data_IF_966788379757
#
_entry.id   IF_966788379757
#
_cell.length_a   1.000
_cell.length_b   1.000
_cell.length_c   1.000
_cell.angle_alpha   90.00
_cell.angle_beta   90.00
_cell.angle_gamma   90.00
#
_symmetry.space_group_name_H-M   'P 1'
#
loop_
_entity.id
_entity.type
_entity.pdbx_description
1 polymer ?
#
# COMPACT_ATOMS: atom_id res chain seq x y z
N UNK A 1 -9.49 -17.63 25.45
CA UNK A 1 -9.23 -16.18 25.63
C UNK A 1 -9.86 -15.97 27.00
N UNK A 2 -9.35 -15.19 28.57
CA UNK A 2 -10.00 -14.81 29.59
C UNK A 2 -10.38 -13.42 29.07
N UNK A 3 -11.78 -12.85 30.20
CA UNK A 3 -11.79 -11.64 29.33
C UNK A 3 -10.79 -10.58 29.65
N UNK A 4 -9.73 -10.63 30.47
CA UNK A 4 -9.14 -9.55 30.18
C UNK A 4 -8.36 -9.60 28.94
N UNK A 5 -7.59 -10.55 28.44
CA UNK A 5 -6.88 -11.42 27.14
C UNK A 5 -8.00 -10.32 26.40
N UNK A 6 -9.15 -10.73 26.13
CA UNK A 6 -10.17 -10.05 24.92
C UNK A 6 -10.42 -8.87 25.43
N UNK A 7 -10.44 -7.73 26.24
CA UNK A 7 -10.43 -6.62 26.11
C UNK A 7 -9.12 -5.57 25.85
N UNK A 8 -8.15 -6.34 26.16
CA UNK A 8 -6.79 -6.03 25.71
C UNK A 8 -6.77 -5.78 24.04
N UNK A 9 -7.31 -7.17 23.48
CA UNK A 9 -7.37 -6.63 21.76
C UNK A 9 -8.26 -6.21 20.96
N UNK A 10 -9.44 -6.18 21.82
CA UNK A 10 -10.15 -4.58 21.77
C UNK A 10 -10.23 -3.38 21.80
N UNK A 11 -9.00 -3.24 22.95
CA UNK A 11 -8.80 -1.70 23.16
C UNK A 11 -7.52 -1.48 21.96
N UNK A 12 -6.73 -2.64 21.28
CA UNK A 12 -6.22 -2.59 20.03
C UNK A 12 -6.73 -2.13 19.00
N UNK A 13 -7.42 -2.85 18.93
CA UNK A 13 -8.38 -2.69 17.56
C UNK A 13 -9.18 -1.36 17.93
N UNK A 14 -9.53 -1.07 18.73
CA UNK A 14 -10.16 0.32 18.74
C UNK A 14 -8.82 1.61 18.54
N UNK A 15 -7.87 1.39 18.98
CA UNK A 15 -6.95 2.27 19.11
C UNK A 15 -6.67 2.41 17.66
N UNK A 16 -6.21 1.09 16.79
CA UNK A 16 -6.06 0.95 15.44
C UNK A 16 -6.66 1.92 14.64
N UNK A 17 -8.58 1.49 14.40
CA UNK A 17 -9.56 2.23 13.96
C UNK A 17 -9.37 3.79 14.40
N UNK A 18 -9.24 3.78 15.45
CA UNK A 18 -9.27 5.81 15.80
C UNK A 18 -7.93 6.53 14.93
N UNK A 19 -6.82 5.95 14.87
CA UNK A 19 -6.01 6.93 14.67
C UNK A 19 -6.08 6.62 13.48
N UNK A 20 -6.68 6.02 12.75
CA UNK A 20 -6.67 5.83 11.23
C UNK A 20 -7.39 6.83 10.20
N UNK A 21 -8.54 7.50 11.09
CA UNK A 21 -9.78 8.41 11.32
C UNK A 21 -9.03 10.21 10.73
N UNK A 22 -7.94 9.96 11.54
CA UNK A 22 -7.19 11.45 11.54
C UNK A 22 -7.21 12.02 10.22
N UNK A 23 -7.79 13.35 9.63
CA UNK A 23 -7.99 13.59 8.49
C UNK A 23 -8.73 12.30 7.22
N UNK A 24 -9.02 11.81 7.99
CA UNK A 24 -9.68 10.28 6.74
C UNK A 24 -10.65 11.29 5.83
N UNK A 25 -11.13 12.66 6.18
CA UNK A 25 -11.97 13.18 4.85
C UNK A 25 -10.83 14.09 4.10
N UNK A 26 -9.58 14.05 4.18
CA UNK A 26 -8.20 14.56 3.16
C UNK A 26 -8.77 14.42 1.76
N UNK A 27 -8.97 15.50 0.65
CA UNK A 27 -8.85 15.47 -0.65
C UNK A 27 -7.26 14.21 -1.02
N UNK A 28 -7.84 13.66 -2.14
CA UNK A 28 -6.19 12.94 -2.69
C UNK A 28 -5.36 14.64 -3.06
N UNK A 29 -4.96 14.60 -1.99
CA UNK A 29 -3.90 15.76 -2.81
C UNK A 29 -2.60 15.68 -1.25
N UNK A 30 -2.87 15.08 -0.47
CA UNK A 30 -2.06 14.91 1.06
C UNK A 30 -0.73 13.73 0.21
N UNK A 31 0.47 13.49 0.82
CA UNK A 31 1.78 12.32 0.56
C UNK A 31 1.34 11.41 -0.28
N UNK A 32 2.05 11.34 -1.30
CA UNK A 32 1.74 10.12 -2.58
C UNK A 32 0.39 10.92 -3.14
N UNK A 33 -0.17 11.91 -3.47
CA UNK A 33 -1.70 11.76 -4.02
C UNK A 33 -1.11 11.45 -5.40
N UNK A 34 -0.46 11.07 -6.35
CA UNK A 34 -0.17 10.63 -7.50
C UNK A 34 -0.92 9.15 -7.44
N UNK A 35 -0.22 8.46 -6.73
CA UNK A 35 -0.94 7.28 -6.89
C UNK A 35 -2.01 6.83 -6.31
N UNK A 36 -2.25 7.51 -4.92
CA UNK A 36 -3.50 7.39 -4.61
C UNK A 36 -4.62 8.16 -6.13
N UNK A 37 -4.46 9.13 -6.67
CA UNK A 37 -5.02 9.42 -7.45
C UNK A 37 -5.28 8.02 -8.33
N UNK A 38 -4.12 7.72 -9.45
CA UNK A 38 -4.49 6.90 -10.26
C UNK A 38 -5.33 5.01 -9.53
N UNK A 39 -4.84 4.79 -8.45
CA UNK A 39 -5.64 3.98 -7.91
C UNK A 39 -7.27 4.41 -7.60
N UNK A 40 -7.50 5.81 -7.48
CA UNK A 40 -8.99 5.97 -7.14
C UNK A 40 -9.43 6.39 -8.52
N UNK A 41 -8.79 6.45 -9.46
CA UNK A 41 -9.06 6.79 -10.77
C UNK A 41 -9.84 5.07 -11.74
N UNK A 42 -9.11 4.31 -11.12
CA UNK A 42 -9.91 3.42 -11.33
C UNK A 42 -11.18 2.82 -11.01
N UNK A 43 -11.30 2.82 -9.94
CA UNK A 43 -12.22 2.75 -8.98
C UNK A 43 -13.88 3.89 -9.56
N UNK A 44 -13.41 4.71 -9.87
CA UNK A 44 -14.07 5.88 -10.78
C UNK A 44 -14.28 5.39 -11.76
N UNK A 45 -13.91 4.59 -12.89
CA UNK A 45 -14.31 4.65 -13.81
C UNK A 45 -14.46 3.06 -13.32
N UNK A 46 -14.74 1.93 -12.91
CA UNK A 46 -16.10 1.32 -12.41
C UNK A 46 -17.25 1.62 -11.87
N UNK A 47 -17.28 2.94 -11.58
CA UNK A 47 -18.54 3.12 -11.23
C UNK A 47 -19.39 4.33 -12.69
N UNK A 48 -18.77 4.82 -13.65
CA UNK A 48 -19.37 5.15 -14.69
C UNK A 48 -19.16 4.37 -16.11
N UNK A 49 -18.17 3.26 -16.30
CA UNK A 49 -18.28 2.48 -17.14
C UNK A 49 -18.64 1.45 -17.14
N UNK A 50 -18.83 1.05 -15.44
CA UNK A 50 -18.87 -0.51 -15.28
C UNK A 50 -17.34 -1.32 -15.09
N UNK A 51 -17.37 -2.53 -13.95
CA UNK A 51 -16.58 -3.14 -13.71
C UNK A 51 -15.70 -3.95 -14.59
N UNK A 52 -14.78 -3.73 -14.98
CA UNK A 52 -14.02 -4.52 -15.92
C UNK A 52 -12.37 -4.68 -15.28
N UNK A 53 -12.56 -5.98 -14.64
CA UNK A 53 -10.81 -6.63 -14.04
C UNK A 53 -10.06 -6.81 -14.58
N UNK A 54 -10.01 -7.43 -16.56
CA UNK A 54 -9.05 -7.77 -17.40
C UNK A 54 -8.52 -6.30 -17.38
N UNK A 55 -8.99 -5.38 -18.07
CA UNK A 55 -8.97 -4.42 -18.43
C UNK A 55 -9.18 -3.07 -18.25
N UNK A 56 -8.59 -2.72 -16.67
CA UNK A 56 -8.82 -1.59 -16.10
C UNK A 56 -8.58 -0.39 -16.73
N UNK A 57 -9.00 0.55 -16.79
CA UNK A 57 -8.82 2.08 -17.18
C UNK A 57 -9.04 2.90 -16.12
N UNK A 58 -8.16 4.42 -16.22
CA UNK A 58 -7.98 5.54 -15.58
C UNK A 58 -8.17 6.10 -16.48
N UNK A 59 -7.62 7.92 -15.65
CA UNK A 59 -8.16 9.04 -16.35
C UNK A 59 -6.51 9.80 -16.95
N UNK A 60 -5.69 9.12 -17.12
CA UNK A 60 -4.53 9.62 -17.75
C UNK A 60 -4.33 8.89 -19.18
N UNK A 61 -4.57 9.79 -20.34
CA UNK A 61 -4.74 9.29 -21.77
C UNK A 61 -3.00 9.79 -22.12
N UNK A 62 -2.01 10.37 -21.24
CA UNK A 62 -0.84 10.09 -21.56
C UNK A 62 0.42 9.35 -21.68
N UNK A 63 1.28 9.46 -22.53
CA UNK A 63 2.35 8.69 -22.59
C UNK A 63 3.54 8.56 -21.33
N UNK A 64 3.13 9.11 -20.17
CA UNK A 64 4.14 9.34 -19.06
C UNK A 64 4.71 7.85 -18.61
N UNK A 65 3.80 7.23 -18.39
CA UNK A 65 3.76 5.89 -17.58
C UNK A 65 4.34 4.82 -18.73
N UNK A 66 4.02 4.66 -19.38
CA UNK A 66 4.56 3.21 -20.53
C UNK A 66 5.82 3.87 -21.79
N UNK A 67 5.80 5.47 -21.53
CA UNK A 67 6.27 5.80 -23.20
C UNK A 67 5.85 5.43 -23.97
N UNK A 68 4.03 4.78 -24.36
CA UNK A 68 3.42 4.51 -25.28
C UNK A 68 2.15 6.13 -25.01
N UNK A 69 1.50 6.56 -25.87
CA UNK A 69 0.11 7.05 -26.10
C UNK A 69 -0.52 6.02 -25.46
N UNK A 70 -1.67 6.32 -24.38
CA UNK A 70 -2.64 5.87 -23.81
C UNK A 70 -3.95 6.16 -24.28
N UNK A 71 -4.49 6.62 -25.27
CA UNK A 71 -6.27 6.66 -25.47
C UNK A 71 -6.98 6.38 -24.63
N UNK A 72 -7.19 5.25 -24.39
CA UNK A 72 -8.11 4.02 -23.81
C UNK A 72 -7.97 4.55 -22.46
N UNK A 73 -7.02 4.98 -21.57
CA UNK A 73 -6.46 5.24 -20.45
C UNK A 73 -6.24 3.58 -19.59
N UNK A 74 -6.11 2.98 -20.09
CA UNK A 74 -5.64 1.66 -19.99
C UNK A 74 -4.54 1.83 -18.45
N UNK A 75 -4.73 0.97 -17.50
CA UNK A 75 -3.92 1.15 -16.40
C UNK A 75 -3.57 -0.64 -16.02
N UNK A 76 -2.35 -1.10 -16.28
CA UNK A 76 -2.07 -2.01 -16.09
C UNK A 76 -0.94 -2.51 -15.23
N UNK A 77 -1.35 -1.79 -13.82
CA UNK A 77 -0.33 -2.01 -13.11
C UNK A 77 -0.43 -3.34 -11.48
N UNK A 78 -1.88 -3.72 -11.50
CA UNK A 78 -2.17 -4.41 -10.70
C UNK A 78 -3.57 -4.76 -10.82
N UNK A 79 -3.91 -5.80 -10.64
CA UNK A 79 -5.08 -6.67 -10.78
C UNK A 79 -5.75 -5.93 -9.89
N UNK A 80 -6.93 -4.97 -10.28
CA UNK A 80 -7.82 -4.22 -9.76
C UNK A 80 -8.88 -4.73 -8.81
N UNK A 81 -8.60 -5.94 -7.97
CA UNK A 81 -9.16 -6.82 -6.79
C UNK A 81 -9.34 -5.54 -5.63
N UNK A 82 -8.24 -4.69 -5.14
CA UNK A 82 -8.50 -3.27 -4.07
C UNK A 82 -9.64 -2.55 -5.11
N UNK A 83 -9.39 -2.19 -6.06
CA UNK A 83 -10.68 -1.17 -6.81
C UNK A 83 -12.20 -1.83 -7.04
N UNK A 84 -12.37 -3.23 -6.58
CA UNK A 84 -13.73 -3.68 -6.56
C UNK A 84 -13.68 -3.91 -4.59
N UNK A 85 -13.17 -4.10 -4.01
CA UNK A 85 -13.68 -3.27 -2.31
C UNK A 85 -13.76 -2.33 -2.52
N UNK A 86 -13.08 -1.10 -3.12
CA UNK A 86 -12.94 0.60 -2.68
C UNK A 86 -14.31 0.69 -3.71
N UNK A 87 -14.82 0.35 -4.86
CA UNK A 87 -16.31 -0.12 -5.44
C UNK A 87 -17.49 -0.09 -4.77
N UNK A 88 -17.22 -1.48 -3.92
CA UNK A 88 -18.37 -1.77 -3.09
C UNK A 88 -18.58 -1.36 -1.71
N UNK A 89 -17.42 -0.56 -1.12
CA UNK A 89 -17.44 0.46 -0.16
C UNK A 89 -18.42 1.99 -0.80
N UNK A 90 -18.05 2.11 -1.49
CA UNK A 90 -18.63 3.41 -2.30
C UNK A 90 -20.18 3.56 -2.81
N UNK A 91 -20.13 1.82 -3.11
CA UNK A 91 -21.93 1.67 -3.74
C UNK A 91 -22.55 1.40 -2.03
N UNK A 92 -22.05 1.13 -1.28
CA UNK A 92 -22.67 0.80 0.14
C UNK A 92 -22.71 1.77 1.09
N UNK A 93 -21.79 3.00 0.82
CA UNK A 93 -22.29 4.30 1.38
C UNK A 93 -21.89 5.51 0.70
N UNK A 94 -22.74 5.82 -0.75
CA UNK A 94 -22.50 7.03 -1.82
C UNK A 94 -22.22 8.03 -1.25
N UNK A 95 -22.83 8.07 -0.11
CA UNK A 95 -22.99 9.59 0.63
C UNK A 95 -22.02 10.20 1.39
N UNK A 96 -20.63 9.19 1.71
CA UNK A 96 -19.36 9.52 2.05
C UNK A 96 -18.44 10.00 1.03
N UNK A 97 -18.51 9.82 -0.52
CA UNK A 97 -18.12 9.85 -1.34
C UNK A 97 -16.96 8.99 -1.65
N UNK A 98 -16.11 8.74 -2.71
CA UNK A 98 -15.05 7.51 -3.60
C UNK A 98 -13.79 8.12 -2.52
N UNK A 99 -13.41 9.08 -2.27
CA UNK A 99 -12.29 9.14 -1.96
C UNK A 99 -12.26 8.60 -0.08
N UNK A 100 -13.22 9.02 0.49
CA UNK A 100 -13.37 8.63 1.97
C UNK A 100 -13.90 7.32 1.61
N UNK A 101 -14.72 6.69 0.70
CA UNK A 101 -14.98 4.86 0.45
C UNK A 101 -13.69 4.45 0.58
N UNK A 102 -12.48 4.88 -1.02
CA UNK A 102 -11.43 4.35 -0.61
C UNK A 102 -10.30 4.32 0.83
N UNK A 103 -10.85 5.38 1.27
CA UNK A 103 -9.63 5.34 2.88
C UNK A 103 -10.03 3.80 3.53
N UNK A 104 -11.38 4.48 3.87
CA UNK A 104 -11.88 3.32 4.63
C UNK A 104 -11.67 2.26 4.67
N UNK A 105 -12.23 1.88 2.65
CA UNK A 105 -11.73 0.23 2.78
C UNK A 105 -10.21 -0.13 3.31
N UNK A 106 -9.32 0.85 2.68
CA UNK A 106 -7.97 0.66 3.49
C UNK A 106 -7.90 0.73 5.30
N UNK A 107 -8.59 0.92 5.62
CA UNK A 107 -8.48 0.99 7.50
C UNK A 107 -9.40 -0.23 7.06
N UNK A 108 -10.19 -0.65 6.72
CA UNK A 108 -10.97 -1.99 6.70
C UNK A 108 -9.85 -3.07 6.95
N UNK A 109 -9.80 -3.11 5.89
CA UNK A 109 -8.39 -4.34 5.21
C UNK A 109 -6.95 -3.95 6.04
N UNK A 110 -6.80 -3.22 6.81
CA UNK A 110 -5.60 -2.22 7.40
C UNK A 110 -5.98 -3.33 9.16
N UNK A 111 -7.27 -3.29 9.90
CA UNK A 111 -7.76 -4.15 10.79
C UNK A 111 -7.73 -5.93 10.31
N UNK A 112 -8.25 -5.96 9.08
CA UNK A 112 -7.87 -7.64 8.97
C UNK A 112 -6.18 -7.87 9.01
N UNK A 113 -5.68 -7.26 8.82
CA UNK A 113 -4.25 -7.46 8.60
C UNK A 113 -3.59 -7.59 10.30
N UNK A 114 -4.21 -6.82 11.02
CA UNK A 114 -3.53 -6.90 12.32
C UNK A 114 -3.94 -7.93 13.06
N UNK A 115 -5.59 -8.37 12.84
CA UNK A 115 -6.25 -9.55 13.49
C UNK A 115 -4.95 -11.15 12.70
N UNK A 116 -5.11 -10.81 11.68
CA UNK A 116 -4.65 -11.89 10.93
C UNK A 116 -3.05 -12.33 11.62
N UNK A 117 -2.34 -10.89 12.01
CA UNK A 117 -0.85 -10.63 12.58
C UNK A 117 -0.89 -11.06 13.78
N UNK A 118 -2.18 -10.45 14.78
CA UNK A 118 -2.62 -11.49 16.32
C UNK A 118 -2.75 -13.04 15.89
N UNK A 119 -3.17 -13.74 15.38
CA UNK A 119 -3.29 -14.70 15.56
C UNK A 119 -2.44 -15.52 15.43
N UNK A 120 -1.56 -15.54 14.18
CA UNK A 120 -0.48 -15.77 13.90
C UNK A 120 0.71 -15.86 14.95
N UNK A 121 1.10 -15.10 15.30
CA UNK A 121 2.12 -14.04 16.22
C UNK A 121 1.65 -15.17 17.73
N UNK A 122 0.18 -15.11 17.91
CA UNK A 122 -0.24 -15.98 19.02
C UNK A 122 -0.15 -16.81 19.08
N UNK A 123 -0.20 -18.05 17.98
CA UNK A 123 -0.12 -19.22 18.20
C UNK A 123 1.06 -19.31 18.05
N UNK A 124 1.92 -19.07 17.73
CA UNK A 124 3.52 -19.29 17.38
C UNK A 124 3.97 -19.09 18.28
N UNK A 125 3.80 -17.40 19.05
CA UNK A 125 4.93 -17.37 19.79
C UNK A 125 3.97 -16.74 21.37
N UNK A 126 2.77 -16.98 21.80
CA UNK A 126 1.71 -16.42 22.52
C UNK A 126 1.29 -15.49 22.72
N UNK A 127 0.64 -14.86 23.74
CA UNK A 127 -0.55 -14.05 23.43
C UNK A 127 0.13 -12.55 23.33
N UNK A 128 1.37 -12.58 24.45
CA UNK A 128 2.06 -11.71 24.86
C UNK A 128 2.75 -10.90 23.40
N UNK A 129 3.54 -11.63 22.78
CA UNK A 129 3.98 -11.51 21.26
C UNK A 129 3.23 -10.84 20.50
N UNK A 130 1.62 -11.88 20.39
CA UNK A 130 0.96 -11.22 19.83
C UNK A 130 0.06 -9.72 19.75
N UNK A 131 -0.03 -9.93 21.28
CA UNK A 131 -0.88 -8.56 21.54
C UNK A 131 -0.26 -7.39 21.14
N UNK A 132 1.51 -7.66 21.68
CA UNK A 132 2.34 -6.31 21.05
C UNK A 132 2.64 -6.01 19.38
N UNK A 133 2.84 -7.43 18.82
CA UNK A 133 3.05 -7.55 17.36
C UNK A 133 1.43 -6.67 16.92
N UNK A 134 0.40 -6.85 17.12
CA UNK A 134 -0.27 -6.26 16.32
C UNK A 134 -0.60 -4.63 17.28
N UNK A 135 -0.28 -4.17 18.57
CA UNK A 135 -0.20 -2.84 18.78
C UNK A 135 0.87 -2.18 17.89
N UNK A 136 1.86 -2.54 17.80
CA UNK A 136 3.19 -2.09 17.49
C UNK A 136 2.36 -1.98 15.73
N UNK A 137 1.72 -2.22 14.97
CA UNK A 137 1.27 -2.25 13.75
C UNK A 137 -0.12 -1.72 13.99
N UNK A 138 -0.63 -0.99 14.95
CA UNK A 138 -1.90 -0.20 15.27
C UNK A 138 -1.23 1.05 15.32
N UNK A 139 -0.25 1.25 16.19
CA UNK A 139 0.13 2.54 16.13
C UNK A 139 1.50 3.35 15.77
N UNK A 140 1.84 2.46 15.00
CA UNK A 140 3.43 2.94 14.03
C UNK A 140 2.59 3.85 13.32
N UNK A 141 3.34 5.28 13.41
CA UNK A 141 2.73 6.55 12.20
C UNK A 141 2.44 6.22 10.78
N UNK A 142 4.01 5.38 10.47
CA UNK A 142 3.81 5.02 9.41
C UNK A 142 2.95 4.41 8.46
N UNK A 143 2.79 3.71 9.46
CA UNK A 143 2.03 1.93 9.71
C UNK A 143 0.38 2.82 9.48
N UNK A 144 0.10 3.84 10.03
CA UNK A 144 -1.03 4.21 10.22
C UNK A 144 -1.20 5.29 8.98
N UNK A 145 -0.49 6.09 8.46
CA UNK A 145 -0.72 6.81 7.02
C UNK A 145 -0.62 5.84 6.43
N UNK A 146 0.27 5.10 5.73
CA UNK A 146 0.16 4.05 4.65
C UNK A 146 -1.26 3.23 4.56
N UNK A 147 -1.43 2.57 5.82
CA UNK A 147 -3.01 1.59 5.82
C UNK A 147 -4.40 2.79 6.06
N UNK A 148 -4.27 3.77 5.62
CA UNK A 148 -5.46 4.51 5.80
C UNK A 148 -5.76 5.18 4.22
N UNK A 149 -4.57 5.22 3.19
CA UNK A 149 -4.36 5.88 2.02
C UNK A 149 -4.84 5.14 0.74
N UNK A 150 -5.50 5.33 -0.03
CA UNK A 150 -5.78 4.81 -1.06
C UNK A 150 -5.06 3.61 -1.88
N UNK A 151 -4.64 3.08 -1.62
CA UNK A 151 -3.24 2.15 -2.05
C UNK A 151 -3.70 0.56 -2.12
N UNK A 152 -3.38 -0.42 -3.07
CA UNK A 152 -3.66 -1.97 -3.12
C UNK A 152 -2.94 -2.93 -1.70
N UNK A 153 -1.79 -2.11 -1.52
CA UNK A 153 -0.83 -2.62 0.19
C UNK A 153 -1.72 -3.00 1.11
N UNK A 154 -2.67 -2.59 1.60
CA UNK A 154 -3.60 -2.80 2.79
C UNK A 154 -4.32 -4.21 2.65
N UNK A 155 -4.68 -4.55 1.11
CA UNK A 155 -5.23 -5.99 0.66
C UNK A 155 -4.07 -6.82 0.78
N UNK A 156 -3.05 -6.43 0.07
CA UNK A 156 -2.03 -7.37 -0.37
C UNK A 156 -1.41 -8.18 1.07
N UNK A 157 -1.26 -7.40 2.31
CA UNK A 157 -0.75 -7.56 3.45
C UNK A 157 -2.29 -8.45 4.00
N UNK A 158 -3.22 -7.99 4.14
CA UNK A 158 -4.53 -8.77 4.62
C UNK A 158 -4.47 -10.10 3.90
N UNK A 159 -4.49 -10.07 2.59
CA UNK A 159 -4.73 -11.52 1.92
C UNK A 159 -3.34 -12.64 2.13
N UNK A 160 -1.96 -11.91 2.13
CA UNK A 160 -0.84 -12.60 2.53
C UNK A 160 -0.97 -13.47 4.05
N UNK A 161 -1.34 -12.61 5.12
CA UNK A 161 -1.40 -13.19 6.38
C UNK A 161 -2.12 -14.00 6.21
N UNK A 162 -3.67 -13.17 5.75
CA UNK A 162 -4.74 -14.81 5.96
C UNK A 162 -4.44 -15.89 5.21
N UNK A 163 -3.65 -15.93 4.04
CA UNK A 163 -3.08 -17.08 3.69
C UNK A 163 -2.13 -17.98 4.82
N UNK A 164 -1.47 -17.12 5.05
CA UNK A 164 -0.59 -17.89 5.84
C UNK A 164 -1.46 -18.56 7.56
N UNK A 165 -2.28 -17.75 7.91
CA UNK A 165 -2.92 -18.37 8.93
C UNK A 165 -3.50 -19.37 8.54
N UNK A 166 -4.46 -19.60 7.15
CA UNK A 166 -4.93 -20.91 6.59
C UNK A 166 -4.13 -21.92 6.64
N UNK A 167 -3.00 -21.95 5.78
CA UNK A 167 -1.86 -22.88 5.94
C UNK A 167 -1.56 -23.35 7.35
N UNK A 168 -0.86 -22.42 8.51
CA UNK A 168 -0.59 -23.11 9.91
C UNK A 168 -2.14 -24.02 10.03
N UNK A 169 -3.46 -23.38 9.86
CA UNK A 169 -4.33 -24.14 10.28
C UNK A 169 -4.47 -25.77 9.87
N UNK A 170 -3.89 -25.65 7.99
CA UNK A 170 -4.25 -26.71 7.52
C UNK A 170 -3.25 -27.93 8.05
N UNK A 171 -1.72 -27.76 8.71
CA UNK A 171 -1.01 -28.33 9.12
C UNK A 171 -1.95 -29.25 10.34
N UNK A 172 -2.98 -28.68 10.88
CA UNK A 172 -3.35 -29.05 12.57
C UNK A 172 -4.42 -30.39 12.29
N UNK A 173 -5.08 -29.49 11.18
CA UNK A 173 -6.18 -30.71 10.39
C UNK A 173 -6.18 -31.79 10.04
N UNK A 174 -7.16 -32.50 10.00
CA UNK A 174 -6.94 -33.89 9.01
C UNK A 174 -7.93 -33.68 7.75
N UNK A 175 -7.92 -34.89 6.52
CA UNK A 175 -9.22 -34.92 5.52
C UNK A 175 -9.70 -34.11 4.98
N UNK A 176 -10.41 -33.72 4.85
CA UNK A 176 -11.22 -33.05 3.92
C UNK A 176 -10.94 -31.24 4.49
N UNK A 177 -10.99 -31.16 5.85
CA UNK A 177 -10.60 -29.71 6.61
C UNK A 177 -9.30 -29.11 5.83
N UNK A 178 -8.07 -30.37 6.47
CA UNK A 178 -6.95 -29.64 5.94
C UNK A 178 -7.28 -29.33 4.21
N UNK A 179 -7.85 -30.17 3.44
CA UNK A 179 -7.90 -29.22 1.98
C UNK A 179 -8.25 -28.32 1.99
N UNK A 180 -9.54 -27.83 2.30
CA UNK A 180 -10.81 -26.80 2.39
C UNK A 180 -9.27 -25.42 3.26
N UNK A 181 -8.04 -25.75 4.03
CA UNK A 181 -7.93 -24.75 4.40
C UNK A 181 -6.47 -24.51 3.56
N UNK A 182 -5.68 -25.88 3.06
CA UNK A 182 -4.81 -25.45 1.58
C UNK A 182 -5.33 -24.76 0.35
N UNK A 183 -6.48 -24.84 -0.03
CA UNK A 183 -7.06 -24.58 -0.88
C UNK A 183 -7.57 -22.93 -0.39
N UNK A 184 -7.93 -22.59 0.52
CA UNK A 184 -8.43 -20.71 1.30
C UNK A 184 -7.13 -20.52 0.98
N UNK A 185 -5.93 -20.96 1.23
CA UNK A 185 -4.23 -20.65 1.80
C UNK A 185 -4.05 -19.99 -0.04
N UNK A 186 -4.26 -20.86 -0.40
CA UNK A 186 -3.43 -21.12 -2.33
C UNK A 186 -4.53 -20.07 -2.61
N UNK A 187 -5.43 -19.63 -2.61
CA UNK A 187 -6.69 -18.81 -3.64
C UNK A 187 -6.48 -17.35 -2.67
N UNK A 188 -6.38 -17.32 -1.56
CA UNK A 188 -5.45 -16.24 -0.63
C UNK A 188 -4.29 -15.33 -1.19
N UNK A 189 -3.27 -16.25 -1.25
CA UNK A 189 -1.75 -16.33 -1.85
C UNK A 189 -2.06 -15.77 -2.90
N UNK A 190 -2.20 -16.71 -4.15
CA UNK A 190 -2.56 -16.12 -5.61
C UNK A 190 -3.40 -14.39 -5.59
N UNK A 191 -4.49 -14.19 -4.78
CA UNK A 191 -5.11 -12.95 -4.80
C UNK A 191 -4.17 -11.98 -4.31
N UNK A 192 -3.21 -12.19 -3.05
CA UNK A 192 -2.02 -11.50 -2.86
C UNK A 192 -1.04 -11.00 -3.68
N UNK A 193 -0.80 -12.05 -4.63
CA UNK A 193 0.47 -11.69 -5.73
C UNK A 193 -0.03 -11.14 -7.13
N UNK A 194 -1.44 -11.73 -7.27
CA UNK A 194 -2.30 -10.71 -8.00
C UNK A 194 -2.01 -8.67 -8.11
N UNK A 195 -2.79 -8.52 -6.75
CA UNK A 195 -2.80 -7.53 -6.09
C UNK A 195 -1.48 -6.98 -5.97
N UNK A 196 -0.08 -7.30 -5.43
CA UNK A 196 1.36 -6.99 -5.68
C UNK A 196 2.08 -8.48 -5.75
N UNK A 197 3.12 -8.37 -6.92
CA UNK A 197 4.12 -9.40 -6.89
C UNK A 197 4.79 -9.71 -6.30
N UNK A 198 5.56 -8.59 -5.99
CA UNK A 198 5.86 -8.36 -4.21
C UNK A 198 5.71 -9.09 -2.94
N UNK A 199 4.56 -9.67 -3.23
CA UNK A 199 4.10 -10.94 -2.06
C UNK A 199 4.97 -12.31 -1.96
N UNK A 200 5.68 -12.38 -3.63
CA UNK A 200 6.34 -13.60 -3.39
C UNK A 200 7.99 -13.74 -2.61
N UNK A 201 7.88 -11.97 -2.28
CA UNK A 201 9.53 -12.36 -1.51
C UNK A 201 8.96 -12.87 -0.41
N UNK A 202 8.11 -12.61 0.61
CA UNK A 202 7.66 -13.53 1.38
C UNK A 202 6.96 -15.01 1.90
N UNK A 203 6.98 -15.81 0.86
CA UNK A 203 6.42 -16.97 0.52
C UNK A 203 7.42 -17.91 1.36
N UNK A 204 8.88 -17.56 1.60
CA UNK A 204 9.80 -18.82 2.53
C UNK A 204 8.66 -19.59 3.80
N UNK A 205 7.96 -18.65 4.78
CA UNK A 205 7.34 -19.73 5.10
C UNK A 205 6.54 -20.63 5.02
N UNK A 206 5.88 -20.14 3.84
CA UNK A 206 4.41 -20.88 3.14
C UNK A 206 5.57 -22.05 3.02
N UNK A 207 6.27 -21.75 2.02
CA UNK A 207 7.28 -22.87 1.92
C UNK A 207 7.61 -23.94 2.69
N UNK A 208 8.19 -23.33 3.81
CA UNK A 208 8.76 -24.21 4.68
C UNK A 208 7.60 -25.16 5.80
N UNK A 209 6.17 -24.67 5.50
CA UNK A 209 5.33 -25.34 5.94
C UNK A 209 5.12 -26.40 5.47
N UNK A 210 4.48 -26.33 3.84
CA UNK A 210 4.09 -26.93 2.81
C UNK A 210 5.36 -27.96 2.93
N UNK A 211 6.77 -27.94 3.03
CA UNK A 211 8.07 -28.78 2.85
C UNK A 211 7.70 -30.06 4.31
N UNK A 212 7.01 -28.85 5.48
CA UNK A 212 7.05 -29.99 6.70
C UNK A 212 6.15 -30.83 6.34
N UNK A 213 4.84 -30.89 6.00
CA UNK A 213 3.44 -31.43 5.90
C UNK A 213 3.90 -32.30 4.77
N UNK A 214 4.80 -32.28 3.73
CA UNK A 214 5.04 -33.19 3.07
C UNK A 214 5.76 -34.00 3.28
N UNK A 215 6.84 -33.66 4.39
CA UNK A 215 7.99 -34.83 5.33
C UNK A 215 7.50 -35.79 6.14
N UNK A 216 6.17 -35.06 6.57
CA UNK A 216 5.84 -35.88 7.74
C UNK A 216 4.26 -36.47 7.16
N UNK A 217 4.33 -36.46 5.95
CA UNK A 217 3.41 -37.00 5.20
C UNK A 217 1.38 -37.19 5.58
N UNK A 218 1.65 -35.81 6.01
CA UNK A 218 0.51 -35.41 6.22
C UNK A 218 0.10 -34.68 4.78
N UNK A 219 0.43 -34.37 3.33
CA UNK A 219 -0.08 -34.17 2.50
C UNK A 219 0.64 -34.76 1.72
N UNK A 220 -0.13 -34.80 0.17
CA UNK A 220 0.38 -36.09 -0.92
C UNK A 220 1.37 -34.57 -1.63
N UNK A 221 2.81 -35.29 -2.60
CA UNK A 221 3.03 -34.30 -3.90
C UNK A 221 2.27 -33.59 -4.45
N UNK A 222 1.06 -34.22 -4.81
CA UNK A 222 -0.02 -33.09 -5.82
C UNK A 222 -0.65 -32.86 -5.09
N UNK A 223 -0.86 -32.27 -3.93
CA UNK A 223 -1.82 -30.89 -3.26
C UNK A 223 -0.47 -30.73 -2.44
N UNK A 224 1.05 -30.69 -2.33
CA UNK A 224 1.59 -29.29 -2.52
C UNK A 224 2.04 -28.68 -3.89
N UNK A 225 2.15 -29.60 -4.81
CA UNK A 225 2.57 -28.83 -6.39
C UNK A 225 0.99 -28.13 -6.71
N UNK A 226 0.06 -28.89 -6.65
CA UNK A 226 -1.72 -27.81 -6.50
C UNK A 226 -1.84 -26.86 -5.76
N UNK A 227 -1.10 -26.75 -4.82
CA UNK A 227 -0.78 -25.34 -4.25
C UNK A 227 -0.18 -24.37 -4.37
N UNK A 228 0.80 -25.03 -5.43
CA UNK A 228 2.19 -23.75 -6.10
C UNK A 228 1.07 -23.48 -6.93
N UNK A 229 0.87 -24.57 -8.24
CA UNK A 229 0.06 -24.06 -8.96
C UNK A 229 -1.02 -23.09 -8.69
N UNK A 230 -2.00 -22.98 -7.91
CA UNK A 230 -2.95 -22.18 -7.63
C UNK A 230 -3.22 -20.85 -6.92
N UNK A 231 -1.37 -20.94 -6.29
CA UNK A 231 -0.82 -19.50 -5.97
C UNK A 231 -0.43 -19.01 -7.19
N UNK A 232 0.34 -19.35 -8.15
CA UNK A 232 0.96 -18.83 -9.34
C UNK A 232 0.18 -18.14 -10.24
N UNK A 233 -0.58 -19.46 -10.95
CA UNK A 233 -0.91 -19.57 -12.09
C UNK A 233 -2.30 -18.61 -13.17
N UNK A 234 -2.80 -17.94 -11.62
CA UNK A 234 -3.62 -16.72 -11.88
C UNK A 234 -2.89 -15.21 -12.35
N UNK A 235 -1.68 -15.29 -11.55
CA UNK A 235 -0.73 -14.28 -11.82
C UNK A 235 -0.27 -14.07 -13.47
N UNK A 236 0.32 -15.52 -13.51
CA UNK A 236 0.75 -15.70 -15.07
C UNK A 236 -0.29 -15.49 -16.11
N UNK A 237 -1.30 -16.06 -16.10
CA UNK A 237 -2.56 -15.94 -17.05
C UNK A 237 -2.82 -14.10 -17.11
N UNK A 238 -2.91 -13.42 -16.32
CA UNK A 238 -3.37 -11.77 -16.18
C UNK A 238 -2.24 -10.84 -16.73
N UNK A 239 -1.05 -11.62 -16.14
CA UNK A 239 0.42 -11.25 -16.89
C UNK A 239 0.50 -11.38 -18.64
N UNK A 240 -0.07 -12.21 -19.22
CA UNK A 240 0.07 -12.78 -20.51
C UNK A 240 -1.74 -11.80 -20.72
N UNK A 241 -2.28 -11.75 -20.08
CA UNK A 241 -3.09 -10.96 -21.13
C UNK A 241 -3.13 -9.51 -20.93
N UNK A 242 -2.76 -9.04 -20.17
CA UNK A 242 -2.07 -7.31 -20.24
C UNK A 242 -1.32 -7.59 -20.85
N UNK A 243 0.00 -7.99 -21.32
CA UNK A 243 0.97 -7.96 -22.31
C UNK A 243 0.32 -7.58 -24.06
N UNK A 244 -1.32 -7.75 -23.98
CA UNK A 244 -1.83 -7.10 -25.24
C UNK A 244 -2.15 -5.35 -25.41
N UNK A 245 -1.77 -5.12 -24.19
CA UNK A 245 -2.38 -3.42 -23.91
C UNK A 245 -0.91 -2.97 -23.47
N UNK A 246 0.28 -2.67 -24.45
CA UNK A 246 1.79 -2.12 -23.78
C UNK A 246 1.39 -1.08 -23.40
N UNK A 247 0.84 0.01 -23.56
CA UNK A 247 0.42 1.35 -23.38
C UNK A 247 -0.03 1.37 -22.17
N UNK A 248 -0.75 0.51 -21.39
CA UNK A 248 -1.11 0.20 -20.27
C UNK A 248 0.17 -0.16 -18.99
N UNK A 249 1.23 -0.77 -19.68
CA UNK A 249 2.15 -1.12 -18.78
C UNK A 249 2.93 -0.28 -18.00
N UNK A 250 3.30 0.50 -17.33
CA UNK A 250 4.36 1.34 -16.62
C UNK A 250 5.66 0.86 -17.08
N UNK A 251 6.51 1.68 -17.13
CA UNK A 251 8.27 1.19 -17.15
C UNK A 251 8.53 0.82 -16.29
N UNK A 252 9.09 -0.37 -15.98
CA UNK A 252 9.43 -0.71 -14.72
C UNK A 252 11.07 -0.69 -14.27
N UNK A 253 11.93 -0.73 -15.11
CA UNK A 253 13.49 -0.51 -15.11
C UNK A 253 13.63 -0.05 -14.22
N UNK A 254 13.71 0.78 -13.66
CA UNK A 254 13.51 1.95 -12.49
C UNK A 254 13.32 1.51 -10.85
N UNK A 255 12.57 0.32 -11.34
CA UNK A 255 12.04 -0.34 -10.07
C UNK A 255 13.24 -1.25 -9.51
N UNK A 256 13.71 -1.70 -10.07
CA UNK A 256 14.73 -2.72 -10.06
C UNK A 256 16.37 -1.99 -9.73
N UNK A 257 17.33 -2.64 -10.29
CA UNK A 257 18.91 -1.79 -10.19
C UNK A 257 19.30 -1.16 -10.91
N UNK A 258 18.50 -0.27 -12.27
CA UNK A 258 18.95 0.14 -13.71
C UNK A 258 20.59 0.66 -12.93
N UNK A 259 20.01 1.72 -11.79
CA UNK A 259 21.31 2.74 -12.13
C UNK A 259 22.55 2.19 -11.33
N UNK A 260 22.57 0.80 -10.95
CA UNK A 260 23.31 -0.15 -9.75
C UNK A 260 23.05 0.38 -8.43
N UNK A 261 21.91 1.63 -8.11
CA UNK A 261 21.89 1.50 -6.46
C UNK A 261 22.04 1.13 -5.63
N UNK A 262 21.92 -0.03 -5.97
CA UNK A 262 21.72 -1.22 -4.50
C UNK A 262 23.86 -1.29 -4.04
N UNK A 263 24.90 -0.74 -5.02
CA UNK A 263 25.73 -0.93 -4.53
C UNK A 263 26.92 0.30 -4.09
N UNK A 264 25.85 1.55 -4.21
CA UNK A 264 25.73 2.79 -3.99
C UNK A 264 25.41 2.95 -2.04
N UNK A 265 26.66 3.75 -1.64
CA UNK A 265 26.55 4.00 0.12
C UNK A 265 25.25 4.88 0.32
N UNK A 266 24.94 5.22 -0.90
CA UNK A 266 23.78 6.24 -0.84
C UNK A 266 22.06 5.24 -0.36
N UNK A 267 22.60 4.04 -1.25
CA UNK A 267 21.02 3.19 -0.82
C UNK A 267 21.01 2.70 0.67
N UNK A 268 22.27 2.08 1.47
CA UNK A 268 22.19 1.81 2.30
C UNK A 268 21.67 2.82 3.56
N UNK A 269 21.74 4.11 3.26
CA UNK A 269 21.61 5.07 4.56
C UNK A 269 20.25 5.52 4.03
N UNK A 270 19.90 5.81 2.66
CA UNK A 270 18.18 5.83 2.55
C UNK A 270 17.33 4.78 3.07
N UNK A 271 17.45 3.43 2.69
CA UNK A 271 17.01 2.37 3.47
C UNK A 271 16.37 1.90 4.78
N UNK A 272 18.07 1.72 5.18
CA UNK A 272 18.14 1.23 6.48
C UNK A 272 18.59 2.70 7.66
N UNK A 273 18.62 3.87 7.35
CA UNK A 273 18.70 5.05 8.37
C UNK A 273 17.37 5.93 8.20
N UNK A 274 17.16 6.20 6.78
CA UNK A 274 16.02 7.07 6.33
C UNK A 274 14.48 6.17 6.79
N UNK A 275 14.47 5.43 5.67
CA UNK A 275 13.12 4.40 6.26
C UNK A 275 12.79 3.35 7.17
N UNK A 276 13.80 2.86 7.60
CA UNK A 276 13.58 2.11 8.65
C UNK A 276 13.87 2.63 9.68
N UNK A 277 15.56 3.29 9.91
CA UNK A 277 15.42 3.65 11.46
C UNK A 277 14.75 5.00 11.78
N UNK A 278 14.36 5.83 10.83
CA UNK A 278 13.89 7.05 11.36
C UNK A 278 11.85 7.18 10.80
N UNK A 279 11.71 6.81 9.56
CA UNK A 279 10.71 7.08 9.49
C UNK A 279 9.49 5.93 10.25
N UNK A 280 10.25 4.39 10.45
CA UNK A 280 9.23 3.65 10.66
C UNK A 280 9.73 3.29 11.93
N UNK A 281 10.46 3.26 12.82
CA UNK A 281 11.39 3.05 13.79
C UNK A 281 11.48 4.17 15.06
N UNK A 282 11.34 5.26 14.33
CA UNK A 282 11.58 6.57 14.80
C UNK A 282 12.78 6.41 16.20
N UNK A 283 13.83 6.11 15.70
CA UNK A 283 15.28 6.26 15.85
C UNK A 283 15.22 5.34 16.80
N UNK A 284 14.63 5.22 17.90
CA UNK A 284 14.40 4.73 19.36
C UNK A 284 14.23 3.01 19.45
N UNK A 285 13.05 3.11 18.15
CA UNK A 285 12.19 1.42 18.33
C UNK A 285 13.49 0.77 17.36
N UNK A 286 14.57 0.80 16.90
CA UNK A 286 16.11 0.06 16.61
C UNK A 286 16.43 -0.58 17.37
N UNK A 287 16.46 -0.05 18.76
CA UNK A 287 16.47 -0.82 19.79
C UNK A 287 15.82 -2.27 20.24
N UNK A 288 14.54 -2.24 20.55
CA UNK A 288 13.47 -3.49 20.19
C UNK A 288 13.74 -4.43 18.91
N UNK A 289 13.78 -3.36 17.77
CA UNK A 289 14.19 -4.31 16.83
C UNK A 289 15.27 -4.72 16.43
N UNK A 290 16.82 -4.86 16.69
CA UNK A 290 17.83 -5.48 17.06
C UNK A 290 17.61 -6.13 17.54
N UNK A 291 17.08 -6.29 19.69
CA UNK A 291 16.39 -7.09 20.32
C UNK A 291 15.89 -8.28 20.09
N UNK A 292 15.10 -7.75 19.03
CA UNK A 292 14.26 -9.27 18.45
C UNK A 292 14.75 -9.84 17.14
N UNK A 293 15.84 -9.14 16.58
CA UNK A 293 16.71 -9.89 15.49
C UNK A 293 17.47 -11.06 16.54
N UNK A 294 18.27 -10.42 17.33
CA UNK A 294 19.00 -11.28 18.35
C UNK A 294 18.05 -12.67 19.22
N UNK A 295 16.75 -12.38 19.35
CA UNK A 295 15.97 -13.55 20.30
C UNK A 295 16.06 -14.34 20.08
N UNK A 296 15.91 -15.08 20.70
CA UNK A 296 16.04 -17.75 20.24
C UNK A 296 14.95 -17.19 19.61
N UNK A 297 14.99 -18.44 18.45
CA UNK A 297 13.70 -18.87 17.83
C UNK A 297 13.20 -19.54 19.45
N UNK A 298 11.75 -19.95 19.35
CA UNK A 298 11.41 -20.91 20.42
C UNK A 298 10.46 -21.89 19.57
N UNK A 299 9.01 -21.84 19.93
CA UNK A 299 8.38 -22.52 18.86
C UNK A 299 7.62 -22.25 17.75
N UNK A 300 7.95 -20.73 17.18
CA UNK A 300 8.13 -20.29 15.80
C UNK A 300 9.15 -20.61 15.32
N UNK A 301 9.79 -21.26 15.02
CA UNK A 301 11.33 -22.20 14.85
C UNK A 301 11.32 -20.96 13.86
N UNK A 302 11.97 -21.10 12.89
CA UNK A 302 12.59 -20.24 12.13
C UNK A 302 11.55 -19.38 11.01
N UNK A 303 10.41 -19.12 11.41
CA UNK A 303 9.30 -18.75 11.05
C UNK A 303 9.65 -17.26 10.30
N UNK A 304 9.89 -16.39 11.45
CA UNK A 304 10.56 -15.10 11.37
C UNK A 304 11.67 -14.36 10.57
N UNK A 305 12.66 -15.24 10.69
CA UNK A 305 13.48 -15.23 10.33
C UNK A 305 13.51 -15.58 8.74
N UNK A 306 13.14 -16.33 8.30
CA UNK A 306 12.47 -16.65 6.59
C UNK A 306 11.37 -15.38 6.49
N UNK A 307 11.13 -14.51 7.03
CA UNK A 307 10.21 -13.45 6.65
C UNK A 307 11.42 -12.33 6.60
N UNK A 308 12.53 -12.39 7.10
CA UNK A 308 13.49 -11.23 7.61
C UNK A 308 14.04 -11.61 6.25
N UNK A 309 14.42 -13.21 5.81
CA UNK A 309 15.09 -12.86 4.69
C UNK A 309 14.34 -12.47 3.49
N UNK A 310 13.18 -12.74 3.21
CA UNK A 310 12.01 -12.17 2.28
C UNK A 310 12.45 -10.39 2.23
N UNK A 311 12.53 -9.98 3.19
CA UNK A 311 12.74 -8.11 3.61
C UNK A 311 14.14 -7.93 2.44
N UNK A 312 15.00 -8.74 3.04
CA UNK A 312 16.50 -8.39 2.89
C UNK A 312 15.90 -8.53 1.21
N UNK A 313 15.84 -9.78 0.48
CA UNK A 313 15.63 -10.16 -1.12
C UNK A 313 14.60 -8.73 -1.61
N UNK A 314 13.71 -8.55 -0.67
CA UNK A 314 13.03 -7.88 -1.21
C UNK A 314 13.66 -6.32 -1.86
N UNK A 315 14.11 -6.04 -0.23
CA UNK A 315 15.24 -4.60 -0.54
C UNK A 315 16.15 -4.67 -2.07
N UNK A 316 17.13 -5.87 -2.28
CA UNK A 316 17.89 -5.98 -2.74
C UNK A 316 17.54 -6.05 -4.22
N UNK A 317 16.67 -7.21 -4.42
CA UNK A 317 15.39 -6.82 -5.81
C UNK A 317 15.02 -6.03 -6.59
N UNK A 318 14.06 -5.20 -5.78
CA UNK A 318 13.58 -3.44 -5.58
C UNK A 318 14.01 -2.81 -4.97
N UNK A 319 15.79 -2.36 -5.53
CA UNK A 319 16.11 -1.74 -4.86
C UNK A 319 15.19 0.02 -5.25
N UNK A 320 15.57 0.01 -6.77
CA UNK A 320 14.88 1.88 -6.87
C UNK A 320 13.46 1.80 -6.19
N UNK A 321 12.58 1.05 -6.48
CA UNK A 321 11.38 1.45 -5.71
C UNK A 321 12.09 2.06 -4.30
N UNK A 322 12.34 0.66 -3.68
CA UNK A 322 12.29 0.98 -2.45
C UNK A 322 13.25 2.44 -1.73
N UNK A 323 13.98 3.29 -2.43
CA UNK A 323 14.18 4.39 -2.17
C UNK A 323 13.08 5.74 -2.62
N UNK A 324 12.60 5.47 -4.11
CA UNK A 324 12.21 6.62 -4.42
C UNK A 324 10.60 6.59 -3.68
N UNK A 325 10.02 5.24 -3.54
CA UNK A 325 9.06 5.57 -2.91
C UNK A 325 8.78 4.73 -1.19
N UNK A 326 8.65 6.00 -0.12
CA UNK A 326 8.33 4.97 0.73
C UNK A 326 6.78 4.04 1.29
N UNK A 327 5.66 4.15 0.39
CA UNK A 327 4.90 3.42 0.61
C UNK A 327 5.38 2.12 0.10
N UNK A 328 6.52 1.78 -0.43
CA UNK A 328 6.89 0.48 -0.69
C UNK A 328 7.07 -0.49 0.49
N UNK A 329 7.38 0.19 1.77
CA UNK A 329 7.77 -0.41 2.67
C UNK A 329 6.65 -0.97 3.94
N UNK A 330 5.60 -0.45 2.86
CA UNK A 330 4.48 -0.74 4.16
C UNK A 330 3.69 -2.37 3.96
N UNK A 331 4.13 -3.04 3.24
CA UNK A 331 4.03 -4.27 3.09
C UNK A 331 5.34 -5.31 3.61
N UNK A 332 6.05 -4.54 4.29
CA UNK A 332 7.24 -5.11 5.44
C UNK A 332 6.20 -4.88 7.01
N UNK A 333 5.63 -4.30 7.54
CA UNK A 333 5.46 -3.10 8.22
C UNK A 333 4.77 -4.70 9.58
N UNK A 334 4.24 -5.87 8.86
CA UNK A 334 3.83 -7.01 10.05
C UNK A 334 5.11 -7.55 10.39
N UNK A 335 5.94 -7.31 9.44
CA UNK A 335 7.30 -8.34 9.98
C UNK A 335 8.01 -7.71 10.98
N UNK A 336 8.15 -6.25 10.70
CA UNK A 336 8.76 -5.09 11.68
C UNK A 336 8.11 -5.57 13.13
N UNK A 337 6.42 -5.03 13.07
CA UNK A 337 6.26 -5.50 14.49
C UNK A 337 6.47 -6.80 15.05
N UNK A 338 6.10 -7.89 14.42
CA UNK A 338 6.76 -9.11 15.28
C UNK A 338 7.82 -8.49 15.93
N UNK A 339 9.28 -8.76 15.04
CA UNK A 339 10.63 -8.84 15.71
C UNK A 339 10.29 -7.26 16.53
N UNK A 340 9.84 -6.35 16.59
CA UNK A 340 9.30 -5.66 17.67
C UNK A 340 8.84 -5.88 19.04
N UNK A 341 7.91 -6.51 18.93
CA UNK A 341 7.66 -7.33 19.91
C UNK A 341 8.01 -8.23 20.59
N UNK A 342 8.68 -8.78 19.58
CA UNK A 342 9.99 -9.97 20.16
C UNK A 342 11.19 -9.49 21.04
N UNK A 343 11.29 -8.15 20.44
CA UNK A 343 12.35 -7.37 21.28
C UNK A 343 11.99 -7.15 22.84
N UNK A 344 10.90 -6.61 22.82
CA UNK A 344 10.33 -6.07 23.90
C UNK A 344 10.05 -7.53 25.12
N UNK A 345 9.87 -8.45 23.83
CA UNK A 345 9.60 -9.68 24.94
C UNK A 345 10.77 -10.18 25.84
N UNK A 346 11.78 -9.93 24.81
CA UNK A 346 13.35 -10.49 25.13
C UNK A 346 13.99 -9.35 26.47
N UNK A 347 13.32 -8.36 25.93
CA UNK A 347 14.01 -7.31 26.97
C UNK A 347 13.08 -7.27 28.95
N UNK A 348 11.93 -7.81 28.74
CA UNK A 348 11.02 -8.02 29.62
C UNK A 348 11.42 -9.28 30.60
N UNK A 349 12.16 -10.32 29.55
CA UNK A 349 12.63 -11.41 30.15
C UNK A 349 13.91 -11.74 31.06
N UNK A 350 14.84 -10.35 30.76
CA UNK A 350 16.16 -10.39 31.01
C UNK A 350 16.08 -9.62 32.55
N UNK A 351 14.82 -9.54 32.85
CA UNK A 351 14.73 -9.14 34.64
C UNK A 351 14.47 -10.23 35.53
N UNK A 352 15.29 -10.23 36.88
CA UNK A 352 15.38 -11.37 37.79
C UNK A 352 14.91 -10.69 39.21
N UNK A 353 14.81 -8.97 38.98
CA UNK A 353 14.52 -8.75 40.80
C UNK A 353 13.26 -7.82 39.99
N UNK A 354 12.20 -7.37 41.15
CA UNK A 354 11.17 -6.53 40.79
C UNK A 354 11.70 -5.35 40.63
N UNK A 355 12.73 -4.56 41.73
CA UNK A 355 12.84 -3.63 41.54
C UNK A 355 13.89 -3.27 39.45
N UNK A 356 14.60 -4.47 39.03
CA UNK A 356 14.93 -4.33 37.55
C UNK A 356 14.13 -4.09 36.32
N UNK A 357 12.44 -5.36 37.13
CA UNK A 357 11.01 -5.22 36.13
C UNK A 357 10.74 -3.56 36.12
N UNK A 358 10.80 -2.75 36.70
CA UNK A 358 9.87 -1.72 37.23
C UNK A 358 10.85 -0.65 36.28
N UNK A 359 12.72 -0.71 36.57
CA UNK A 359 13.25 -0.06 35.45
C UNK A 359 13.35 -0.49 34.20
N UNK A 360 12.95 -1.21 33.63
CA UNK A 360 13.02 -2.15 32.65
C UNK A 360 11.60 -1.70 31.53
N UNK A 361 10.70 -1.78 32.37
CA UNK A 361 9.14 -1.23 31.86
C UNK A 361 9.53 -0.05 31.65
N UNK A 362 9.69 1.19 32.90
CA UNK A 362 10.02 2.50 32.59
C UNK A 362 10.61 2.65 30.86
N UNK A 363 12.29 2.07 31.19
CA UNK A 363 12.91 2.38 29.96
C UNK A 363 12.07 1.75 28.79
N UNK A 364 11.53 0.87 28.76
CA UNK A 364 10.67 0.36 27.52
C UNK A 364 9.86 1.08 27.28
N UNK A 365 8.55 2.06 28.02
CA UNK A 365 7.26 2.93 27.94
C UNK A 365 8.45 3.99 27.72
N UNK A 366 9.41 4.57 27.83
CA UNK A 366 10.07 5.57 27.13
C UNK A 366 10.84 5.74 25.71
N UNK A 367 11.42 4.11 26.12
CA UNK A 367 11.70 3.64 24.15
C UNK A 367 10.60 3.74 23.13
N UNK A 368 9.69 3.45 23.45
CA UNK A 368 8.23 3.27 22.81
C UNK A 368 7.53 4.79 22.49
N UNK A 369 7.30 5.71 23.57
CA UNK A 369 6.98 6.76 23.38
C UNK A 369 7.88 7.40 22.53
N UNK A 370 9.22 7.40 22.61
CA UNK A 370 10.25 8.13 21.84
C UNK A 370 9.99 7.71 20.40
N UNK A 371 9.91 6.82 20.22
CA UNK A 371 9.41 5.85 18.83
C UNK A 371 7.99 6.51 17.86
N UNK A 372 7.06 6.34 18.74
CA UNK A 372 6.23 7.36 18.35
C UNK A 372 6.19 8.68 18.27
N UNK A 373 6.91 9.18 18.89
CA UNK A 373 7.06 10.52 19.18
C UNK A 373 7.79 11.27 17.94
N UNK A 374 8.90 10.46 17.36
CA UNK A 374 10.22 10.93 16.57
C UNK A 374 9.17 10.19 15.20
N UNK A 375 8.92 8.86 14.79
CA UNK A 375 7.96 8.75 13.81
C UNK A 375 7.16 9.62 13.32
N UNK A 376 6.42 10.19 13.83
CA UNK A 376 4.53 11.27 14.39
C UNK A 376 5.23 12.65 13.49
N UNK A 377 6.64 13.07 14.29
CA UNK A 377 7.41 14.40 14.06
C UNK A 377 7.51 14.25 12.47
N UNK A 378 7.91 12.78 11.78
CA UNK A 378 8.63 13.04 10.54
C UNK A 378 7.23 12.67 9.83
N UNK A 379 6.16 11.91 10.09
CA UNK A 379 4.94 11.21 8.99
C UNK A 379 4.19 12.36 8.93
N UNK A 380 3.69 13.15 10.32
CA UNK A 380 2.92 14.38 10.46
C UNK A 380 2.31 15.30 9.80
N UNK A 381 3.69 15.40 8.61
CA UNK A 381 3.75 16.55 7.50
C UNK A 381 3.16 15.25 6.00
N UNK A 382 2.98 14.30 6.41
CA UNK A 382 2.44 13.41 5.01
C UNK A 382 0.79 14.19 5.04
N UNK A 383 0.32 14.15 6.04
CA UNK A 383 -1.20 14.49 6.25
C UNK A 383 -1.75 15.78 5.33
N UNK A 384 -0.25 16.87 5.25
CA UNK A 384 -0.65 18.43 4.76
C UNK A 384 -0.97 18.32 2.90
N UNK A 385 -1.73 18.67 2.81
CA UNK A 385 -2.02 19.22 1.44
C UNK A 385 -0.97 20.23 0.74
N UNK A 386 -0.39 19.86 0.20
CA UNK A 386 0.90 20.85 -0.43
C UNK A 386 0.11 21.80 -1.00
N UNK A 387 -0.64 21.33 -2.43
CA UNK A 387 -1.05 22.92 -2.92
C UNK A 387 -3.07 22.90 -3.00
N UNK A 388 -3.71 23.30 -2.33
CA UNK A 388 -4.95 23.45 -2.23
C UNK A 388 -5.36 24.35 -3.69
N UNK A 389 -4.45 24.92 -4.66
CA UNK A 389 -4.97 25.41 -5.62
C UNK A 389 -5.63 24.41 -6.75
N UNK A 390 -4.72 23.32 -6.63
CA UNK A 390 -5.42 21.92 -7.89
C UNK A 390 -7.12 21.40 -7.72
N UNK A 391 -7.19 22.01 -6.03
CA UNK A 391 -8.26 21.26 -5.60
C UNK A 391 -9.44 22.14 -5.93
N UNK A 392 -9.09 23.50 -6.08
CA UNK A 392 -10.10 24.70 -5.89
C UNK A 392 -10.27 24.44 -7.78
N UNK A 393 -9.20 24.70 -8.62
CA UNK A 393 -9.53 24.83 -9.73
C UNK A 393 -9.71 23.26 -10.51
N UNK A 394 -9.67 22.22 -9.77
CA UNK A 394 -10.16 20.79 -10.10
C UNK A 394 -11.81 21.25 -10.08
N UNK A 395 -12.58 21.47 -9.05
CA UNK A 395 -13.90 21.72 -8.43
C UNK A 395 -14.46 22.28 -9.71
N UNK A 396 -13.74 24.20 -10.15
CA UNK A 396 -14.33 25.04 -10.75
C UNK A 396 -14.79 23.90 -12.38
N UNK A 397 -13.14 23.33 -13.08
CA UNK A 397 -13.46 22.50 -13.93
C UNK A 397 -14.44 21.80 -14.11
N UNK A 398 -14.90 20.69 -13.31
CA UNK A 398 -15.95 20.15 -13.30
C UNK A 398 -17.17 20.87 -13.43
N UNK A 399 -17.52 21.74 -12.68
CA UNK A 399 -18.69 22.93 -12.79
C UNK A 399 -19.32 23.82 -14.15
N UNK A 400 -18.00 23.93 -14.52
CA UNK A 400 -17.54 24.91 -15.98
C UNK A 400 -17.56 23.66 -17.09
N UNK A 401 -17.25 22.77 -17.29
CA UNK A 401 -16.78 21.75 -18.47
C UNK A 401 -18.11 20.33 -18.55
N UNK A 402 -18.29 19.94 -19.98
CA UNK A 402 -18.99 18.68 -19.60
C UNK A 402 -18.08 17.89 -19.32
N UNK A 403 -19.21 16.43 -18.74
CA UNK A 403 -18.41 15.42 -18.40
C UNK A 403 -17.80 14.79 -19.45
N UNK A 404 -17.90 15.01 -20.65
CA UNK A 404 -17.14 14.24 -21.61
C UNK A 404 -15.61 14.77 -21.77
N UNK A 405 -15.38 15.97 -21.60
CA UNK A 405 -14.41 16.85 -21.59
C UNK A 405 -12.85 16.63 -21.19
N UNK A 406 -12.73 16.48 -22.20
CA UNK A 406 -10.95 16.33 -22.29
C UNK A 406 -9.65 17.07 -21.80
N UNK A 407 -9.19 17.13 -20.74
CA UNK A 407 -8.35 18.38 -19.94
C UNK A 407 -7.26 17.80 -19.89
N UNK A 408 -6.30 19.05 -20.40
CA UNK A 408 -4.67 19.24 -19.80
C UNK A 408 -4.62 19.65 -18.65
N UNK A 409 -4.00 19.04 -17.45
CA UNK A 409 -4.07 19.48 -16.18
C UNK A 409 -2.74 19.97 -15.79
N UNK A 410 -1.49 20.68 -16.18
CA UNK A 410 -0.19 20.53 -16.13
C UNK A 410 0.28 20.15 -14.55
N UNK A 411 0.71 18.87 -14.32
CA UNK A 411 1.40 19.24 -12.98
C UNK A 411 2.50 18.36 -12.36
N UNK A 412 3.30 18.51 -13.53
CA UNK A 412 4.67 17.84 -13.67
C UNK A 412 4.24 16.40 -13.72
N UNK A 413 3.54 15.34 -14.45
CA UNK A 413 2.95 14.60 -14.48
C UNK A 413 2.04 13.48 -13.44
N UNK A 414 2.54 14.50 -12.59
CA UNK A 414 1.53 14.03 -10.85
C UNK A 414 0.34 14.09 -11.64
N UNK A 415 -0.41 12.73 -11.39
CA UNK A 415 -1.93 12.77 -12.03
C UNK A 415 -3.33 13.22 -11.04
N UNK A 416 -2.73 13.84 -9.78
CA UNK A 416 -3.68 14.37 -8.53
C UNK A 416 -4.20 15.42 -9.25
N UNK A 417 -3.69 16.62 -9.81
CA UNK A 417 -4.38 17.58 -10.68
C UNK A 417 -5.29 16.60 -11.53
N UNK A 418 -5.12 16.54 -12.48
CA UNK A 418 -6.32 16.10 -13.21
C UNK A 418 -7.34 15.27 -12.54
N UNK A 419 -6.60 14.41 -11.74
CA UNK A 419 -7.72 13.78 -11.14
C UNK A 419 -9.04 14.58 -10.13
N UNK A 420 -8.32 15.70 -9.65
CA UNK A 420 -9.38 16.81 -9.24
C UNK A 420 -10.24 17.28 -9.90
N UNK A 421 -9.55 17.39 -11.26
CA UNK A 421 -11.12 17.74 -12.59
C UNK A 421 -11.92 17.06 -12.37
N UNK A 422 -11.85 16.03 -12.22
CA UNK A 422 -13.15 14.91 -12.75
C UNK A 422 -13.11 14.07 -14.17
N UNK A 423 -12.39 14.49 -14.75
CA UNK A 423 -12.16 14.53 -16.29
C UNK A 423 -11.05 13.66 -16.71
N UNK A 424 -11.06 13.39 -17.39
CA UNK A 424 -9.97 12.29 -18.36
C UNK A 424 -9.01 13.35 -19.10
N UNK A 425 -7.20 13.11 -19.53
CA UNK A 425 -6.72 13.88 -20.59
C UNK A 425 -4.89 13.46 -19.94
N UNK A 426 -4.25 14.81 -19.87
CA UNK A 426 -3.39 14.72 -19.60
C UNK A 426 -2.30 15.89 -18.20
N UNK A 427 -1.71 14.86 -17.58
CA UNK A 427 -0.95 15.70 -16.28
C UNK A 427 -0.45 16.57 -16.48
N UNK A 428 0.50 16.57 -18.15
CA UNK A 428 1.80 17.62 -18.60
C UNK A 428 1.20 18.32 -19.55
N UNK A 429 1.29 19.26 -19.31
CA UNK A 429 1.51 20.78 -20.65
C UNK A 429 2.52 20.31 -21.84
N UNK A 430 2.92 21.07 -22.45
CA UNK A 430 3.40 21.31 -23.69
C UNK A 430 3.12 20.13 -24.86
N UNK A 431 3.14 20.62 -25.78
CA UNK A 431 2.81 20.22 -27.59
C UNK A 431 1.20 20.03 -27.30
N UNK A 432 0.41 21.21 -26.94
CA UNK A 432 -0.62 21.77 -26.68
C UNK A 432 -1.45 21.08 -27.94
N UNK A 433 -1.42 21.64 -29.28
CA UNK A 433 -1.77 21.42 -30.52
C UNK A 433 -2.09 20.18 -30.87
N UNK A 434 -1.10 19.15 -30.58
CA UNK A 434 -0.91 17.34 -30.69
C UNK A 434 -2.18 17.12 -30.23
N UNK A 435 -2.24 17.70 -28.29
CA UNK A 435 -3.16 17.47 -27.49
C UNK A 435 -4.50 17.44 -28.04
N UNK A 436 -4.75 18.59 -28.19
CA UNK A 436 -5.83 19.36 -28.96
C UNK A 436 -6.55 18.16 -30.66
N UNK A 437 -5.41 17.76 -31.42
CA UNK A 437 -5.97 16.83 -32.17
C UNK A 437 -5.83 15.42 -31.80
N UNK A 438 -5.69 15.27 -30.41
CA UNK A 438 -6.66 13.91 -29.98
C UNK A 438 -7.34 14.22 -29.24
N UNK A 439 -8.17 15.48 -29.15
CA UNK A 439 -9.35 15.60 -28.13
C UNK A 439 -9.40 15.91 -27.43
N UNK A 440 -8.41 16.80 -26.63
CA UNK A 440 -8.07 17.63 -25.61
C UNK A 440 -9.23 19.04 -26.13
N UNK A 441 -10.09 19.64 -24.93
CA UNK A 441 -11.00 20.41 -25.03
C UNK A 441 -10.86 21.79 -24.00
N UNK A 442 -10.07 21.55 -23.23
CA UNK A 442 -10.11 22.17 -21.68
C UNK A 442 -8.23 22.43 -21.59
N UNK A 443 -8.11 23.76 -20.96
CA UNK A 443 -6.60 23.38 -20.13
C UNK A 443 -6.74 24.21 -18.60
N UNK A 444 -6.30 23.59 -17.59
CA UNK A 444 -6.45 24.11 -16.57
C UNK A 444 -4.92 24.27 -16.03
N UNK A 445 -4.37 25.45 -15.19
CA UNK A 445 -2.94 25.37 -15.21
C UNK A 445 -3.29 26.33 -13.62
N UNK A 446 -2.46 25.85 -12.55
CA UNK A 446 -1.98 26.44 -11.09
C UNK A 446 -0.97 26.88 -11.46
N UNK A 447 -0.50 26.94 -12.18
CA UNK A 447 0.84 27.97 -12.56
C UNK A 447 0.45 28.82 -13.75
N UNK A 448 0.69 30.40 -13.86
CA UNK A 448 0.63 31.25 -14.76
C UNK A 448 1.96 31.71 -14.97
N UNK A 449 2.28 29.97 -15.75
CA UNK A 449 3.72 30.18 -16.56
C UNK A 449 3.78 30.52 -18.08
N UNK A 450 4.47 30.52 -19.19
CA UNK A 450 4.60 30.97 -20.25
C UNK A 450 3.57 30.43 -21.39
N UNK A 451 2.97 29.12 -21.25
CA UNK A 451 2.51 28.13 -21.82
C UNK A 451 0.90 28.97 -21.60
N UNK A 452 0.45 29.12 -20.07
CA UNK A 452 -0.95 29.73 -19.73
C UNK A 452 -1.35 30.89 -20.42
N UNK A 453 0.17 31.71 -20.54
CA UNK A 453 -0.10 32.76 -21.17
C UNK A 453 -0.53 33.19 -22.18
N UNK A 454 0.53 32.28 -23.25
CA UNK A 454 0.17 31.88 -24.52
C UNK A 454 -1.21 31.63 -24.87
N UNK A 455 -1.62 30.40 -24.66
CA UNK A 455 -2.68 29.87 -24.50
C UNK A 455 -4.15 31.10 -24.29
N UNK A 456 -4.16 31.75 -23.08
CA UNK A 456 -5.13 33.14 -23.01
C UNK A 456 -4.92 34.15 -23.85
N UNK A 457 -4.16 33.93 -24.81
CA UNK A 457 -4.32 35.02 -25.92
C UNK A 457 -4.33 34.05 -27.24
N UNK A 458 -4.49 33.28 -27.53
CA UNK A 458 -4.98 32.34 -28.26
C UNK A 458 -6.67 31.98 -28.47
N UNK A 459 -7.13 31.35 -27.07
CA UNK A 459 -8.48 30.96 -27.25
C UNK A 459 -9.13 31.08 -25.80
N UNK A 460 -10.67 31.16 -25.65
CA UNK A 460 -11.25 31.88 -24.54
C UNK A 460 -11.28 31.65 -23.15
N UNK A 461 -10.92 32.35 -22.16
CA UNK A 461 -10.68 32.10 -20.60
C UNK A 461 -12.07 31.73 -19.88
N UNK A 462 -12.24 30.91 -19.86
CA UNK A 462 -13.72 30.36 -18.89
C UNK A 462 -13.52 30.86 -17.35
N UNK A 463 -12.35 30.68 -16.59
CA UNK A 463 -12.18 31.68 -15.39
C UNK A 463 -10.56 31.73 -15.57
N UNK A 464 -10.39 32.53 -14.25
CA UNK A 464 -9.09 33.16 -13.84
C UNK A 464 -9.09 33.89 -12.84
N UNK A 465 -8.27 33.01 -11.45
CA UNK A 465 -7.96 34.06 -10.71
C UNK A 465 -6.79 33.91 -9.99
N UNK A 466 -6.38 34.48 -8.74
CA UNK A 466 -5.12 34.97 -8.61
C UNK A 466 -4.17 33.35 -8.72
N UNK A 467 -5.21 32.28 -8.14
CA UNK A 467 -4.41 30.70 -8.25
C UNK A 467 -4.66 29.74 -9.29
N UNK A 468 -5.50 30.16 -10.36
CA UNK A 468 -5.60 29.02 -11.32
C UNK A 468 -5.88 29.96 -12.61
N UNK A 469 -5.98 29.39 -13.63
CA UNK A 469 -6.76 29.85 -14.70
C UNK A 469 -7.32 28.20 -15.51
N UNK A 470 -8.68 28.36 -16.38
CA UNK A 470 -9.37 27.53 -16.86
C UNK A 470 -9.78 28.16 -18.72
N UNK A 471 -9.20 27.34 -19.53
CA UNK A 471 -9.23 28.01 -20.72
C UNK A 471 -9.58 26.84 -21.49
N UNK A 472 -10.78 27.27 -22.73
CA UNK A 472 -11.45 26.36 -23.73
C UNK A 472 -10.33 26.32 -24.84
N UNK A 473 -10.10 25.21 -25.20
CA UNK A 473 -9.06 25.10 -26.47
C UNK A 473 -9.75 24.95 -27.54
N UNK A 474 -11.27 24.86 -27.77
CA UNK A 474 -11.96 24.61 -29.17
C UNK A 474 -12.20 25.67 -28.97
N UNK A 475 -13.01 26.49 -30.49
CA UNK A 475 -13.34 27.70 -31.25
C UNK A 475 -15.13 27.33 -31.05
#
# INVERSE_FOLDING_TARGET
MNKIKLFLLVAVFVLAFSVRLYKIDNPIADWHSFRQADTASVTRGFSEKGINLQIPTYHDLSNIQSGKDNPNGYRMVEFPLYNLFHFATYKAFPWIGLDMAGRLTSVALSLVSILFLFLITQKLSGFFVGWLSALFMAVIPFNVFFSRVILPEPLMVALFLASYWFLLLSAERQKLTKRIYLLLSSLLLSMAILVKPFAVFFILPHIAVILRQLVLQQITIIEAFSYGILSLIPFFLWRQNIAKYPEGIPASDWLLNASGIRFRPAWFRWLFAERLGKLILGIYGTSFFLLGLIAKPKNEGYTYWLWFLGILAYFSVVAGGNIRHDYYQAIIMPFIAIFLAKGVSLMMGLTRTVYSRWLTLLAGILIFASMIAISWYDIGPFYNINNPAIIEAGREVDRLTPKSALVVAPYNGDTAFLYQTGRSGWPLGYYIEDKITKGATHYVSVVYDDEARELEKKFTVLAKTDRYIIIQLTK
#
